data_IF_951850363842
#
_entry.id   IF_951850363842
#
_cell.length_a   1.000
_cell.length_b   1.000
_cell.length_c   1.000
_cell.angle_alpha   90.00
_cell.angle_beta   90.00
_cell.angle_gamma   90.00
#
_symmetry.space_group_name_H-M   'P 1'
#
loop_
_entity.id
_entity.type
_entity.pdbx_description
1 polymer ?
#
# COMPACT_ATOMS: atom_id res chain seq x y z
N UNK A 1 -41.04 -14.07 -16.60
CA UNK A 1 -40.57 -14.89 -15.87
C UNK A 1 -40.36 -16.42 -15.82
N UNK A 2 -39.69 -16.93 -15.93
CA UNK A 2 -38.80 -18.44 -16.52
C UNK A 2 -38.67 -18.81 -15.37
N UNK A 3 -39.32 -20.01 -15.08
CA UNK A 3 -39.11 -20.83 -13.62
C UNK A 3 -38.41 -22.30 -14.30
N UNK A 4 -37.38 -22.14 -13.92
CA UNK A 4 -36.36 -23.59 -13.68
C UNK A 4 -37.01 -24.60 -12.77
N UNK A 5 -37.37 -25.69 -13.22
CA UNK A 5 -37.59 -27.18 -12.56
C UNK A 5 -36.09 -27.97 -12.77
N UNK A 6 -35.87 -28.18 -11.66
CA UNK A 6 -34.72 -29.00 -11.36
C UNK A 6 -35.46 -30.75 -11.23
N UNK A 7 -34.53 -31.50 -11.91
CA UNK A 7 -35.25 -33.08 -11.83
C UNK A 7 -35.44 -33.44 -10.55
N UNK A 8 -35.97 -32.89 -9.50
CA UNK A 8 -36.06 -33.04 -8.28
C UNK A 8 -38.02 -32.59 -7.56
N UNK A 9 -38.09 -31.97 -7.99
CA UNK A 9 -39.65 -31.88 -8.00
C UNK A 9 -39.89 -30.71 -6.81
N UNK A 10 -38.65 -30.03 -6.19
CA UNK A 10 -38.41 -29.11 -5.45
C UNK A 10 -38.26 -27.40 -5.84
N UNK A 11 -39.55 -27.02 -5.62
CA UNK A 11 -39.63 -25.13 -6.09
C UNK A 11 -38.50 -24.58 -5.14
N UNK A 12 -37.38 -24.51 -5.51
CA UNK A 12 -36.36 -23.31 -4.85
C UNK A 12 -37.02 -21.74 -5.33
N UNK A 13 -37.43 -20.62 -4.80
CA UNK A 13 -37.77 -19.52 -4.89
C UNK A 13 -36.43 -18.99 -5.66
N UNK A 14 -36.13 -18.60 -6.47
CA UNK A 14 -34.99 -17.54 -7.16
C UNK A 14 -34.52 -16.48 -5.71
N UNK A 15 -35.16 -16.52 -4.75
CA UNK A 15 -34.63 -15.83 -3.40
C UNK A 15 -34.29 -16.91 -2.44
N UNK A 16 -34.32 -18.17 -2.62
CA UNK A 16 -33.71 -18.71 -2.18
C UNK A 16 -32.33 -19.29 -2.73
N UNK A 17 -32.27 -19.19 -3.70
CA UNK A 17 -31.17 -19.59 -4.57
C UNK A 17 -29.91 -18.79 -4.90
N UNK A 18 -30.75 -17.52 -4.46
CA UNK A 18 -29.37 -16.26 -4.78
C UNK A 18 -29.16 -15.86 -3.49
N UNK A 19 -29.86 -16.35 -2.16
CA UNK A 19 -29.21 -16.61 -0.32
C UNK A 19 -28.62 -18.09 -0.25
N UNK A 20 -28.63 -18.65 -0.71
CA UNK A 20 -28.18 -20.05 -1.18
C UNK A 20 -26.27 -19.82 -1.57
N UNK A 21 -26.80 -19.17 -2.96
CA UNK A 21 -25.04 -18.34 -3.68
C UNK A 21 -24.91 -17.36 -2.59
N UNK A 22 -25.20 -16.88 -2.21
CA UNK A 22 -24.90 -15.32 -1.11
C UNK A 22 -23.98 -16.23 -0.11
N UNK A 23 -24.95 -17.06 0.45
CA UNK A 23 -24.13 -17.54 1.86
C UNK A 23 -22.64 -18.42 1.45
N UNK A 24 -22.89 -19.47 0.42
CA UNK A 24 -21.55 -19.81 -0.36
C UNK A 24 -20.21 -18.87 -0.80
N UNK A 25 -20.59 -17.77 -1.44
CA UNK A 25 -19.50 -16.58 -1.72
C UNK A 25 -19.46 -15.41 -0.62
N UNK A 26 -19.75 -15.39 0.66
CA UNK A 26 -19.35 -14.98 1.86
C UNK A 26 -18.00 -14.94 2.68
N UNK A 27 -17.11 -13.98 2.91
CA UNK A 27 -16.10 -14.28 3.29
C UNK A 27 -16.64 -13.26 4.31
N UNK A 28 -16.27 -13.83 5.64
CA UNK A 28 -16.50 -12.58 7.19
C UNK A 28 -15.07 -12.47 7.87
N UNK A 29 -15.54 -11.63 8.62
CA UNK A 29 -14.38 -10.51 9.21
C UNK A 29 -14.06 -11.43 10.53
N UNK A 30 -14.65 -12.29 11.17
CA UNK A 30 -13.65 -13.30 12.07
C UNK A 30 -12.71 -14.48 11.23
N UNK A 31 -13.37 -14.79 10.07
CA UNK A 31 -12.80 -15.60 9.09
C UNK A 31 -11.30 -14.97 8.66
N UNK A 32 -11.38 -14.40 8.06
CA UNK A 32 -10.36 -13.17 7.51
C UNK A 32 -9.23 -12.81 8.76
N UNK A 33 -9.40 -12.66 10.27
CA UNK A 33 -9.29 -12.36 11.21
C UNK A 33 -8.30 -13.86 11.67
N UNK A 34 -9.05 -15.22 11.64
CA UNK A 34 -8.46 -16.42 11.76
C UNK A 34 -7.22 -16.54 11.11
N UNK A 35 -7.73 -16.37 9.24
CA UNK A 35 -6.53 -17.10 8.22
C UNK A 35 -5.04 -15.82 8.43
N UNK A 36 -5.53 -14.25 8.37
CA UNK A 36 -4.08 -13.78 8.95
C UNK A 36 -3.44 -14.15 9.91
N UNK A 37 -3.82 -14.02 11.02
CA UNK A 37 -3.47 -15.13 12.16
C UNK A 37 -2.94 -15.86 12.00
N UNK A 38 -3.31 -16.74 10.83
CA UNK A 38 -2.50 -18.04 10.69
C UNK A 38 -1.56 -17.53 9.80
N UNK A 39 -1.68 -16.58 8.92
CA UNK A 39 -0.50 -17.04 8.42
C UNK A 39 0.94 -15.71 8.80
N UNK A 40 0.12 -14.95 9.99
CA UNK A 40 1.47 -14.75 10.87
C UNK A 40 1.97 -15.39 11.70
N UNK A 41 1.67 -16.97 12.06
CA UNK A 41 1.36 -17.69 13.18
C UNK A 41 2.63 -18.65 12.20
N UNK A 42 2.29 -19.13 10.68
CA UNK A 42 3.42 -18.96 9.86
C UNK A 42 4.23 -18.33 9.19
N UNK A 43 4.50 -17.33 9.44
CA UNK A 43 5.94 -16.24 9.22
C UNK A 43 6.65 -16.47 10.14
N UNK A 44 6.16 -16.71 11.79
CA UNK A 44 6.64 -16.89 12.83
C UNK A 44 7.71 -18.34 12.64
N UNK A 45 6.96 -19.16 12.48
CA UNK A 45 7.44 -20.53 12.51
C UNK A 45 8.66 -20.80 11.33
N UNK A 46 8.15 -20.25 10.18
CA UNK A 46 8.92 -20.07 9.12
C UNK A 46 10.31 -19.60 9.14
N UNK A 47 10.41 -17.85 10.28
CA UNK A 47 11.67 -17.54 10.65
C UNK A 47 11.80 -18.51 12.00
N UNK A 48 11.98 -19.19 12.27
CA UNK A 48 12.32 -19.80 13.45
C UNK A 48 12.81 -20.75 12.93
N UNK A 49 12.53 -21.70 11.80
CA UNK A 49 12.80 -23.54 11.02
C UNK A 49 13.81 -22.94 10.04
N UNK A 50 13.74 -21.55 9.40
CA UNK A 50 14.71 -21.30 8.46
C UNK A 50 15.82 -20.14 8.96
N UNK A 51 15.58 -19.79 10.09
CA UNK A 51 16.50 -18.89 10.64
C UNK A 51 18.19 -19.07 9.97
N UNK A 52 18.70 -18.14 9.45
CA UNK A 52 20.58 -18.39 9.44
C UNK A 52 20.92 -17.04 8.91
N UNK A 53 21.52 -16.21 9.66
CA UNK A 53 22.53 -15.41 10.28
C UNK A 53 24.08 -15.29 9.28
N UNK A 54 24.73 -16.38 9.19
CA UNK A 54 25.98 -16.61 9.12
C UNK A 54 26.70 -15.68 7.93
N UNK A 55 26.15 -15.45 7.13
CA UNK A 55 26.51 -14.48 5.64
C UNK A 55 25.31 -13.86 4.78
N UNK A 56 25.74 -12.64 4.53
CA UNK A 56 24.75 -12.13 3.14
C UNK A 56 24.01 -12.57 2.74
N UNK A 57 24.95 -13.78 1.87
CA UNK A 57 23.98 -14.50 0.64
C UNK A 57 23.40 -15.57 1.60
N UNK A 58 23.35 -16.03 2.79
CA UNK A 58 22.58 -17.10 3.23
C UNK A 58 21.56 -16.53 3.71
N UNK A 59 21.78 -15.39 4.73
CA UNK A 59 20.53 -14.55 5.03
C UNK A 59 20.24 -14.23 3.91
N UNK A 60 19.82 -13.64 2.80
CA UNK A 60 19.18 -13.53 1.59
C UNK A 60 18.76 -14.36 1.01
N UNK A 61 19.57 -15.74 0.92
CA UNK A 61 18.70 -16.89 0.03
C UNK A 61 17.84 -17.49 1.21
N UNK A 62 17.83 -17.87 2.55
CA UNK A 62 16.39 -18.38 3.61
C UNK A 62 15.43 -17.12 3.89
N UNK A 63 16.22 -15.80 4.07
CA UNK A 63 14.60 -15.21 4.44
C UNK A 63 13.72 -15.23 2.78
N UNK A 64 14.40 -15.28 2.01
CA UNK A 64 13.46 -15.22 0.35
C UNK A 64 12.95 -16.49 0.40
N UNK A 65 13.28 -17.81 1.00
CA UNK A 65 12.46 -18.70 0.89
C UNK A 65 11.50 -19.00 1.94
N UNK A 66 11.75 -18.10 3.38
CA UNK A 66 10.48 -18.06 4.26
C UNK A 66 9.64 -17.31 3.86
N UNK A 67 10.21 -16.10 2.77
CA UNK A 67 8.61 -15.05 2.76
C UNK A 67 8.13 -15.56 1.44
N UNK A 68 8.71 -16.75 0.54
CA UNK A 68 7.99 -17.53 -0.81
C UNK A 68 7.03 -18.35 0.00
N UNK A 69 7.52 -19.21 0.78
CA UNK A 69 6.92 -19.96 1.49
C UNK A 69 5.23 -19.11 2.27
N UNK A 70 6.00 -18.23 2.97
CA UNK A 70 4.79 -17.37 3.28
C UNK A 70 3.77 -16.57 2.47
N UNK A 71 4.27 -16.56 1.35
CA UNK A 71 3.51 -16.11 0.32
C UNK A 71 2.56 -17.00 -0.47
N UNK A 72 2.56 -18.49 -0.75
CA UNK A 72 2.52 -19.13 -1.13
C UNK A 72 1.33 -19.72 -0.23
N UNK A 73 1.32 -19.98 1.20
CA UNK A 73 0.36 -19.89 2.20
C UNK A 73 -0.64 -18.82 2.40
N UNK A 74 -0.16 -17.60 2.21
CA UNK A 74 -0.99 -16.59 2.53
C UNK A 74 -1.86 -16.47 1.15
N UNK A 75 -1.62 -17.06 -0.07
CA UNK A 75 -2.43 -17.19 -1.44
C UNK A 75 -3.19 -17.80 -0.98
N UNK A 76 -2.89 -18.97 -0.74
CA UNK A 76 -4.06 -20.39 -0.58
C UNK A 76 -5.20 -19.97 0.23
N UNK A 77 -4.32 -19.79 1.47
CA UNK A 77 -5.25 -19.34 3.14
C UNK A 77 -6.30 -17.94 2.76
N UNK A 78 -5.88 -16.89 2.08
CA UNK A 78 -6.86 -15.63 2.50
C UNK A 78 -7.38 -16.05 0.79
N UNK A 79 -7.13 -16.53 -0.30
CA UNK A 79 -7.85 -16.28 -1.53
C UNK A 79 -8.81 -17.82 -1.44
N UNK A 80 -8.69 -18.49 -0.76
CA UNK A 80 -9.42 -19.78 -0.67
C UNK A 80 -9.65 -20.39 -2.01
N UNK A 81 -8.21 -20.39 -3.31
CA UNK A 81 -8.45 -20.62 -4.51
C UNK A 81 -7.00 -21.09 -5.21
N UNK A 82 -6.50 -22.58 -5.41
CA UNK A 82 -5.47 -22.00 -6.46
C UNK A 82 -5.42 -21.97 -7.58
N UNK A 83 -5.85 -21.34 -8.10
CA UNK A 83 -6.17 -20.47 -9.51
C UNK A 83 -5.33 -19.45 -9.06
N UNK A 84 -4.80 -18.63 -8.05
CA UNK A 84 -4.49 -17.27 -8.35
C UNK A 84 -2.81 -17.44 -7.85
N UNK A 85 -2.39 -19.11 -7.42
CA UNK A 85 -1.36 -19.33 -6.90
C UNK A 85 -0.10 -18.81 -7.56
N UNK A 86 -0.08 -19.21 -8.78
CA UNK A 86 1.11 -19.03 -9.56
C UNK A 86 1.25 -17.27 -9.37
N UNK A 87 0.20 -16.34 -9.95
CA UNK A 87 0.45 -15.18 -9.63
C UNK A 87 1.11 -14.64 -9.53
N UNK A 88 0.64 -14.96 -8.03
CA UNK A 88 1.03 -14.33 -6.77
C UNK A 88 2.82 -15.10 -6.87
N UNK A 89 3.25 -15.73 -6.59
CA UNK A 89 4.89 -16.44 -6.43
C UNK A 89 5.14 -16.00 -8.16
N UNK A 90 4.68 -16.13 -9.03
CA UNK A 90 5.91 -15.34 -10.03
C UNK A 90 5.64 -14.18 -9.57
N UNK A 91 5.18 -12.73 -9.29
CA UNK A 91 4.84 -12.06 -9.28
C UNK A 91 6.33 -11.83 -7.78
N UNK A 92 6.18 -12.63 -6.72
CA UNK A 92 7.33 -12.81 -5.70
C UNK A 92 8.59 -12.65 -6.40
N UNK A 93 9.18 -13.91 -7.00
CA UNK A 93 9.98 -13.84 -7.36
C UNK A 93 10.60 -13.06 -8.55
N UNK A 94 9.69 -12.15 -9.21
CA UNK A 94 9.90 -11.17 -10.57
C UNK A 94 10.09 -9.74 -9.85
N UNK A 95 10.05 -9.71 -8.37
CA UNK A 95 9.97 -8.21 -7.71
C UNK A 95 11.40 -8.33 -7.15
N UNK A 96 11.58 -9.81 -6.32
CA UNK A 96 12.75 -9.66 -5.42
C UNK A 96 13.90 -10.25 -6.63
N UNK A 97 14.03 -10.56 -7.50
CA UNK A 97 14.75 -10.79 -8.77
C UNK A 97 15.17 -9.22 -9.02
N UNK A 98 14.07 -8.80 -9.35
CA UNK A 98 14.27 -6.54 -9.98
C UNK A 98 14.66 -5.76 -8.55
N UNK A 99 14.43 -6.86 -7.38
CA UNK A 99 15.28 -5.34 -6.46
C UNK A 99 16.40 -5.89 -6.04
N UNK A 100 16.57 -7.30 -6.31
CA UNK A 100 18.53 -7.90 -5.63
C UNK A 100 19.05 -7.17 -7.19
N UNK A 101 19.14 -7.62 -8.36
CA UNK A 101 19.36 -6.86 -9.47
C UNK A 101 20.06 -5.20 -9.63
N UNK A 102 18.49 -4.33 -9.17
CA UNK A 102 18.61 -2.77 -8.92
C UNK A 102 19.94 -2.71 -7.81
N UNK A 103 19.67 -3.73 -6.64
CA UNK A 103 20.70 -3.07 -5.48
C UNK A 103 22.26 -3.58 -6.00
N UNK A 104 22.67 -4.84 -6.32
CA UNK A 104 23.81 -5.19 -6.83
C UNK A 104 24.68 -4.05 -8.26
N UNK A 105 23.29 -3.86 -8.60
CA UNK A 105 24.12 -3.44 -9.95
C UNK A 105 24.35 -1.56 -10.00
N UNK A 106 23.35 -1.21 -9.08
CA UNK A 106 23.37 0.12 -8.63
C UNK A 106 24.00 0.62 -7.28
N UNK A 107 24.32 -0.23 -6.65
CA UNK A 107 24.45 0.62 -5.08
C UNK A 107 25.35 -0.37 -4.87
N UNK A 108 25.24 -1.99 -4.51
CA UNK A 108 26.90 -2.75 -4.41
C UNK A 108 27.20 -4.01 -4.82
N UNK A 109 27.54 -4.07 -5.93
CA UNK A 109 28.04 -5.10 -6.63
C UNK A 109 28.92 -6.02 -5.53
N UNK A 110 29.44 -5.51 -4.70
CA UNK A 110 30.10 -6.57 -3.84
C UNK A 110 29.29 -7.11 -2.92
N UNK A 111 28.44 -6.86 -2.55
CA UNK A 111 27.23 -7.24 -1.04
C UNK A 111 27.62 -8.33 -0.54
N UNK A 112 27.57 -9.87 -1.49
CA UNK A 112 27.76 -11.04 -1.23
C UNK A 112 29.17 -11.55 -0.52
N UNK A 113 30.10 -10.35 -1.07
CA UNK A 113 31.67 -10.84 -0.26
C UNK A 113 32.01 -9.83 0.60
N UNK A 114 31.39 -8.73 0.44
CA UNK A 114 31.99 -7.70 1.58
C UNK A 114 30.66 -8.04 2.81
N UNK A 115 30.88 -7.20 4.27
CA UNK A 115 29.65 -7.19 5.41
C UNK A 115 28.38 -7.23 5.60
N UNK A 116 28.12 -6.79 4.39
CA UNK A 116 26.62 -7.04 4.03
C UNK A 116 25.88 -6.04 4.51
N UNK A 117 26.64 -5.07 5.49
CA UNK A 117 25.85 -4.06 6.03
C UNK A 117 25.37 -2.61 4.87
N UNK A 118 24.76 -1.68 5.46
CA UNK A 118 24.06 -0.77 4.63
C UNK A 118 25.25 0.24 4.46
N UNK A 119 25.37 0.48 3.31
CA UNK A 119 26.31 1.83 2.40
C UNK A 119 25.35 2.68 2.44
N UNK A 120 25.62 3.83 3.28
CA UNK A 120 24.72 4.59 3.63
C UNK A 120 24.67 5.55 2.25
N UNK A 121 23.64 5.87 1.94
CA UNK A 121 22.93 6.43 0.69
C UNK A 121 22.71 8.13 0.94
N UNK A 122 21.82 7.74 1.93
CA UNK A 122 21.37 8.78 2.57
C UNK A 122 20.93 9.23 4.23
N UNK A 123 21.14 9.72 5.03
CA UNK A 123 20.61 9.99 6.55
C UNK A 123 19.29 9.26 6.43
N UNK A 124 18.26 9.46 5.63
CA UNK A 124 16.97 9.19 5.86
C UNK A 124 17.26 7.92 6.11
N UNK A 125 17.50 6.85 5.28
CA UNK A 125 17.60 5.34 4.82
C UNK A 125 18.47 4.52 5.88
N UNK A 126 19.55 5.29 6.55
CA UNK A 126 20.36 4.87 7.35
C UNK A 126 19.93 4.85 9.40
N UNK A 127 19.11 6.18 9.07
CA UNK A 127 18.15 6.32 10.22
C UNK A 127 17.23 5.12 10.68
N UNK A 128 16.72 4.92 9.04
CA UNK A 128 15.59 3.69 9.25
C UNK A 128 16.45 2.38 9.14
N UNK A 129 17.60 2.00 8.88
CA UNK A 129 18.14 0.86 8.59
C UNK A 129 18.52 0.39 10.22
N UNK A 130 19.47 1.74 11.03
CA UNK A 130 20.00 1.52 12.54
C UNK A 130 19.11 1.13 13.81
N UNK A 131 17.90 2.12 12.94
CA UNK A 131 16.70 1.43 13.73
C UNK A 131 15.89 0.28 13.91
N UNK A 132 15.85 -0.20 12.75
CA UNK A 132 15.59 -2.04 12.67
C UNK A 132 16.43 -2.64 12.89
N UNK A 133 18.12 -2.70 13.02
CA UNK A 133 19.01 -2.98 13.96
C UNK A 133 18.81 -3.18 15.04
N UNK A 134 18.58 -1.89 15.58
CA UNK A 134 18.42 -1.53 17.26
C UNK A 134 17.14 -2.32 18.02
N UNK A 135 16.25 -2.29 17.03
CA UNK A 135 14.75 -2.96 17.28
C UNK A 135 14.98 -4.60 17.41
N UNK A 136 16.03 -5.17 16.61
CA UNK A 136 16.46 -6.57 16.21
C UNK A 136 17.30 -7.27 17.59
N UNK A 137 18.27 -6.53 17.77
CA UNK A 137 18.94 -6.47 19.08
C UNK A 137 18.60 -6.55 20.45
N UNK A 138 17.39 -5.42 20.90
CA UNK A 138 16.57 -5.28 22.13
C UNK A 138 15.91 -6.61 21.90
N UNK A 139 15.34 -7.08 21.05
CA UNK A 139 14.31 -8.43 20.59
C UNK A 139 14.98 -9.37 21.26
N UNK A 140 15.90 -9.75 20.63
CA UNK A 140 17.16 -10.62 20.98
C UNK A 140 17.36 -11.04 22.57
N UNK A 141 17.51 -9.68 22.97
CA UNK A 141 17.90 -9.80 24.15
C UNK A 141 17.11 -9.93 25.40
N UNK A 142 15.50 -9.36 25.14
CA UNK A 142 14.61 -9.38 25.84
C UNK A 142 13.13 -10.14 25.62
N UNK A 143 13.28 -10.92 24.34
CA UNK A 143 12.25 -11.40 23.93
C UNK A 143 11.32 -10.48 22.23
N UNK A 144 10.61 -11.51 21.31
CA UNK A 144 10.55 -10.79 20.13
C UNK A 144 9.20 -9.99 20.52
N UNK A 145 8.60 -9.71 21.51
CA UNK A 145 7.36 -8.77 21.42
C UNK A 145 8.10 -7.51 22.52
N UNK A 146 9.52 -7.65 23.17
CA UNK A 146 9.90 -6.65 23.54
C UNK A 146 9.71 -5.34 22.87
N UNK A 147 9.55 -4.00 23.28
CA UNK A 147 9.17 -2.58 22.58
C UNK A 147 9.40 -1.37 24.13
N UNK A 148 10.34 -0.97 23.06
CA UNK A 148 10.54 0.51 23.81
C UNK A 148 11.16 1.68 22.70
N UNK A 149 9.94 2.63 23.19
CA UNK A 149 10.02 3.84 22.43
C UNK A 149 11.03 5.14 22.35
N UNK A 150 11.69 5.01 23.41
CA UNK A 150 12.31 6.07 23.60
C UNK A 150 14.06 5.52 23.01
N UNK A 151 13.59 4.41 22.18
CA UNK A 151 15.57 4.16 21.78
C UNK A 151 15.97 5.06 20.63
N UNK A 152 14.78 5.10 19.81
CA UNK A 152 15.05 5.65 18.42
C UNK A 152 14.21 7.11 18.07
N UNK A 153 14.70 7.57 17.95
CA UNK A 153 14.34 9.31 17.32
C UNK A 153 13.73 9.03 16.05
N UNK A 154 12.47 7.91 15.67
CA UNK A 154 12.20 7.54 14.72
C UNK A 154 11.02 8.06 14.84
N UNK A 155 10.13 8.47 13.50
CA UNK A 155 8.45 8.89 13.54
C UNK A 155 7.76 7.80 13.66
N UNK A 156 7.28 7.09 14.47
CA UNK A 156 6.42 5.73 14.25
C UNK A 156 7.73 4.65 14.57
N UNK A 157 8.47 4.42 15.80
CA UNK A 157 8.97 3.34 15.68
C UNK A 157 8.26 1.98 16.14
N UNK A 158 6.70 1.85 16.26
CA UNK A 158 6.10 0.88 16.14
C UNK A 158 6.09 -0.37 14.97
N UNK A 159 6.18 0.85 13.82
CA UNK A 159 6.17 -0.32 12.72
C UNK A 159 7.90 -0.75 12.24
N UNK A 160 8.79 0.09 12.70
CA UNK A 160 10.38 -0.46 12.63
C UNK A 160 10.26 -1.72 13.69
N UNK A 161 9.82 -1.48 14.50
CA UNK A 161 10.09 -2.92 15.63
C UNK A 161 9.14 -3.82 15.14
N UNK A 162 7.99 -3.73 14.03
CA UNK A 162 7.86 -4.72 12.91
C UNK A 162 8.44 -5.01 12.16
N UNK A 163 9.52 -4.51 11.49
CA UNK A 163 10.04 -5.50 10.69
C UNK A 163 11.31 -5.66 11.04
N UNK A 164 11.79 -5.49 12.00
CA UNK A 164 13.10 -5.82 13.02
C UNK A 164 12.51 -7.32 12.75
N UNK A 165 11.67 -8.17 13.09
CA UNK A 165 11.29 -9.08 13.49
C UNK A 165 11.94 -10.12 12.31
N UNK A 166 11.81 -10.20 11.00
CA UNK A 166 12.76 -10.93 10.59
C UNK A 166 14.12 -10.85 10.62
N UNK A 167 15.09 -9.56 10.63
CA UNK A 167 16.40 -9.10 10.65
C UNK A 167 16.63 -9.76 12.45
N UNK A 168 16.34 -10.10 13.40
CA UNK A 168 16.64 -11.02 14.34
C UNK A 168 16.93 -12.28 14.06
N UNK A 169 16.26 -13.21 12.91
CA UNK A 169 16.74 -13.97 12.28
C UNK A 169 17.85 -14.61 11.25
N UNK A 170 17.43 -13.56 10.00
CA UNK A 170 18.45 -13.34 9.65
C UNK A 170 19.65 -12.81 9.47
N UNK A 171 19.69 -12.19 10.27
CA UNK A 171 21.16 -11.12 10.69
C UNK A 171 20.61 -9.50 10.30
N UNK A 172 21.56 -8.72 10.31
CA UNK A 172 21.71 -7.07 9.98
C UNK A 172 22.53 -6.86 8.50
N UNK A 173 21.42 -7.36 7.80
CA UNK A 173 21.99 -7.91 6.20
C UNK A 173 20.47 -6.99 5.31
N UNK A 174 20.92 -5.47 4.25
CA UNK A 174 20.06 -5.07 4.01
C UNK A 174 19.10 -5.52 3.61
N UNK A 175 19.57 -6.53 2.73
CA UNK A 175 18.88 -7.04 1.46
C UNK A 175 17.96 -8.36 2.23
N UNK A 176 17.75 -8.37 3.44
CA UNK A 176 16.46 -8.97 4.61
C UNK A 176 15.13 -8.05 3.92
N UNK A 177 15.46 -6.79 3.75
CA UNK A 177 13.98 -6.04 3.51
C UNK A 177 13.51 -6.53 2.09
N UNK A 178 14.15 -7.02 1.33
CA UNK A 178 13.57 -7.33 -0.11
C UNK A 178 12.42 -8.42 -0.59
N UNK A 179 12.97 -9.14 0.28
CA UNK A 179 11.83 -10.37 0.91
C UNK A 179 10.24 -9.54 1.13
N UNK A 180 10.74 -9.01 2.96
CA UNK A 180 9.97 -8.48 3.78
C UNK A 180 9.02 -7.88 2.25
N UNK A 181 9.71 -6.70 1.58
CA UNK A 181 8.70 -5.72 1.06
C UNK A 181 7.57 -6.40 -0.49
N UNK A 182 8.68 -7.29 -1.15
CA UNK A 182 7.82 -8.32 -2.06
C UNK A 182 6.86 -8.58 -1.46
N UNK A 183 6.99 -9.42 -0.06
CA UNK A 183 5.62 -10.49 0.37
C UNK A 183 4.60 -9.06 1.29
N UNK A 184 4.66 -7.59 1.38
CA UNK A 184 3.91 -7.08 1.99
C UNK A 184 2.89 -6.57 0.95
N UNK A 185 3.99 -5.98 -0.19
CA UNK A 185 3.39 -5.71 -1.16
C UNK A 185 1.90 -6.32 -2.22
N UNK A 186 2.32 -8.17 -1.95
CA UNK A 186 1.76 -8.85 -2.33
C UNK A 186 0.46 -8.94 -1.35
N UNK A 187 0.50 -8.62 -0.23
CA UNK A 187 -0.61 -8.41 0.82
C UNK A 187 -1.10 -7.43 0.34
N UNK A 188 -0.47 -6.34 -0.09
CA UNK A 188 -1.73 -5.22 -0.39
C UNK A 188 -2.48 -5.57 -1.49
N UNK A 189 -2.46 -6.32 -2.50
CA UNK A 189 -3.00 -6.92 -3.70
C UNK A 189 -3.98 -8.31 -3.44
N UNK A 190 -3.41 -8.62 -2.74
CA UNK A 190 -4.38 -9.88 -1.98
C UNK A 190 -5.91 -9.13 -1.24
N UNK A 191 -5.25 -8.10 -1.02
CA UNK A 191 -6.38 -7.41 -0.41
C UNK A 191 -7.35 -6.90 -0.60
N UNK A 192 -6.73 -5.98 -1.70
CA UNK A 192 -7.40 -5.33 -2.67
C UNK A 192 -8.55 -6.18 -3.89
N UNK A 193 -7.79 -7.53 -3.87
CA UNK A 193 -8.30 -8.30 -4.50
C UNK A 193 -9.47 -8.90 -3.81
N UNK A 194 -9.35 -9.04 -2.41
CA UNK A 194 -10.33 -10.07 -1.62
C UNK A 194 -12.07 -8.89 -1.33
N UNK A 195 -11.63 -7.53 -0.96
CA UNK A 195 -12.73 -6.39 -1.24
C UNK A 195 -13.41 -6.14 -3.03
N UNK A 196 -12.64 -6.33 -3.92
CA UNK A 196 -12.82 -6.78 -5.31
C UNK A 196 -14.08 -7.42 -5.51
N UNK A 197 -13.22 -8.93 -4.78
CA UNK A 197 -14.18 -9.72 -5.05
C UNK A 197 -15.71 -10.56 -4.49
N UNK A 198 -15.08 -9.89 -3.14
CA UNK A 198 -16.40 -10.22 -2.03
C UNK A 198 -16.93 -8.82 -1.94
N UNK A 199 -16.78 -7.78 -2.03
CA UNK A 199 -17.65 -6.69 -1.90
C UNK A 199 -18.34 -6.36 -3.02
N UNK A 200 -17.36 -6.33 -3.92
CA UNK A 200 -17.89 -5.48 -5.67
C UNK A 200 -18.26 -6.52 -6.75
N UNK A 201 -17.65 -7.76 -6.42
CA UNK A 201 -18.65 -9.11 -7.53
C UNK A 201 -17.82 -8.66 -8.61
N UNK A 202 -16.60 -8.26 -8.54
CA UNK A 202 -16.17 -8.48 -9.98
C UNK A 202 -15.90 -9.66 -10.54
N UNK A 203 -15.77 -9.50 -12.07
CA UNK A 203 -15.47 -11.25 -13.04
C UNK A 203 -14.35 -11.36 -12.64
N UNK A 204 -13.62 -12.88 -12.94
CA UNK A 204 -12.78 -13.31 -12.48
C UNK A 204 -11.51 -12.87 -13.80
N UNK A 205 -11.96 -11.98 -14.99
CA UNK A 205 -11.42 -11.25 -15.81
C UNK A 205 -10.91 -9.83 -15.29
N UNK A 206 -11.98 -9.45 -14.77
CA UNK A 206 -11.10 -8.02 -14.07
C UNK A 206 -10.77 -8.21 -12.47
N UNK A 207 -10.65 -9.56 -12.15
CA UNK A 207 -9.79 -9.39 -10.76
C UNK A 207 -8.52 -9.89 -11.03
N UNK A 208 -8.45 -10.33 -12.05
CA UNK A 208 -6.65 -10.73 -13.17
C UNK A 208 -6.24 -9.49 -13.38
N UNK A 209 -7.09 -8.31 -13.54
CA UNK A 209 -5.95 -7.25 -14.16
C UNK A 209 -5.92 -6.64 -12.88
N UNK A 210 -6.74 -6.39 -11.99
CA UNK A 210 -6.84 -5.71 -10.02
C UNK A 210 -5.68 -6.20 -9.84
N UNK A 211 -5.15 -7.85 -9.50
CA UNK A 211 -4.10 -8.13 -8.72
C UNK A 211 -2.89 -8.08 -9.55
N UNK A 212 -3.02 -8.05 -10.90
CA UNK A 212 -1.77 -8.13 -11.57
C UNK A 212 -1.12 -6.48 -11.69
N UNK A 213 -2.33 -5.47 -11.68
CA UNK A 213 -2.02 -4.21 -11.58
C UNK A 213 -1.27 -3.90 -10.21
N UNK A 214 -1.89 -4.21 -9.20
CA UNK A 214 -1.40 -4.32 -7.82
C UNK A 214 -0.28 -5.06 -7.64
N UNK A 215 -0.35 -6.08 -7.87
CA UNK A 215 1.22 -6.76 -7.56
C UNK A 215 2.23 -6.21 -7.97
N UNK A 216 2.24 -5.70 -9.45
CA UNK A 216 3.04 -5.05 -10.17
C UNK A 216 3.13 -3.29 -10.09
N UNK A 217 2.25 -2.76 -8.71
CA UNK A 217 2.58 -1.10 -8.87
C UNK A 217 3.89 -0.52 -8.88
N UNK A 218 3.91 0.36 -9.13
CA UNK A 218 5.23 0.92 -9.68
C UNK A 218 6.09 1.87 -8.32
N UNK A 219 5.24 2.25 -7.26
CA UNK A 219 6.16 2.58 -6.13
C UNK A 219 6.65 1.45 -5.38
N UNK A 220 6.14 0.32 -5.12
CA UNK A 220 6.48 -1.17 -5.02
C UNK A 220 7.33 -2.03 -5.76
N UNK A 221 7.59 -1.49 -6.62
CA UNK A 221 8.04 -3.11 -8.01
C UNK A 221 10.08 -2.84 -7.45
N UNK A 222 10.42 -2.00 -7.02
CA UNK A 222 11.96 -2.45 -6.05
C UNK A 222 12.01 -2.34 -5.35
N UNK A 223 11.95 -3.65 -5.08
CA UNK A 223 11.62 -4.39 -3.23
C UNK A 223 13.00 -4.03 -2.42
N UNK A 224 14.11 -3.91 -2.64
CA UNK A 224 15.42 -3.29 -2.14
C UNK A 224 15.24 -2.33 -1.37
N UNK A 225 14.44 -1.20 -1.81
CA UNK A 225 14.65 0.11 -0.81
C UNK A 225 14.00 0.12 0.54
N UNK A 226 14.59 0.42 1.22
CA UNK A 226 14.96 1.06 2.95
C UNK A 226 13.94 1.28 3.18
N UNK A 227 12.49 1.45 2.38
CA UNK A 227 11.25 2.04 3.46
C UNK A 227 10.24 1.28 3.68
N UNK A 228 9.34 1.78 5.36
CA UNK A 228 8.74 1.62 5.96
C UNK A 228 7.41 1.40 5.09
N UNK A 229 7.14 2.03 4.32
CA UNK A 229 5.93 2.54 3.77
C UNK A 229 5.14 1.20 3.16
N UNK A 230 5.74 0.33 2.69
CA UNK A 230 5.46 -1.17 1.88
C UNK A 230 4.65 -2.18 3.11
N UNK A 231 5.20 -2.00 4.20
CA UNK A 231 4.57 -2.53 5.41
C UNK A 231 3.61 -1.68 5.67
N UNK A 232 3.69 -0.18 5.81
CA UNK A 232 2.39 0.43 6.76
C UNK A 232 1.42 0.41 5.38
N UNK A 233 1.50 0.76 4.24
CA UNK A 233 0.05 0.37 3.43
C UNK A 233 -0.73 -1.03 3.61
N UNK A 234 0.60 -2.10 3.96
CA UNK A 234 0.19 -3.42 3.89
C UNK A 234 -1.38 -3.51 5.23
N UNK A 235 -0.44 -2.95 6.28
CA UNK A 235 -1.97 -2.70 7.58
C UNK A 235 -2.99 -1.71 7.09
N UNK A 236 -3.05 -0.89 6.32
CA UNK A 236 -4.01 0.03 5.61
C UNK A 236 -4.76 -1.03 4.84
N UNK A 237 -4.26 -1.68 3.88
CA UNK A 237 -5.19 -2.44 3.38
C UNK A 237 -5.78 -3.65 3.85
N UNK A 238 -5.13 -3.99 4.82
CA UNK A 238 -5.92 -5.17 5.94
C UNK A 238 -7.48 -4.28 6.82
N UNK A 239 -6.47 -3.11 7.30
CA UNK A 239 -7.71 -2.53 7.86
C UNK A 239 -8.72 -1.92 7.26
N UNK A 240 -8.86 -1.79 6.19
CA UNK A 240 -10.01 -1.65 4.86
C UNK A 240 -10.48 -2.71 4.86
N UNK A 241 -9.69 -3.62 4.25
CA UNK A 241 -10.41 -4.95 4.30
C UNK A 241 -11.62 -5.66 5.37
N UNK A 242 -11.24 -5.35 6.60
CA UNK A 242 -11.69 -5.59 7.58
C UNK A 242 -13.18 -5.12 8.08
N UNK A 243 -12.89 -3.78 7.55
CA UNK A 243 -14.02 -2.98 7.85
C UNK A 243 -15.44 -3.27 6.83
N UNK A 244 -14.68 -3.40 5.20
CA UNK A 244 -15.85 -4.27 4.68
C UNK A 244 -16.26 -5.50 4.81
N UNK A 245 -15.57 -6.77 5.94
CA UNK A 245 -16.44 -7.44 5.72
C UNK A 245 -16.72 -7.41 7.18
N UNK A 246 -17.01 -6.45 7.61
CA UNK A 246 -17.89 -6.66 9.10
C UNK A 246 -19.08 -6.38 8.75
N UNK A 247 -19.96 -7.10 8.57
CA UNK A 247 -21.70 -7.71 8.15
C UNK A 247 -22.58 -6.40 9.46
N UNK A 248 -22.36 -6.44 10.25
CA UNK A 248 -22.99 -5.65 11.58
C UNK A 248 -22.19 -4.07 11.83
N UNK A 249 -23.06 -3.39 11.77
CA UNK A 249 -22.68 -1.90 12.38
C UNK A 249 -21.67 -1.86 13.89
N UNK A 250 -21.99 -3.07 15.13
CA UNK A 250 -20.99 -2.64 15.88
C UNK A 250 -20.03 -3.58 15.28
N UNK A 251 -19.30 -4.43 14.81
CA UNK A 251 -18.58 -5.44 14.07
C UNK A 251 -17.49 -4.62 13.55
N UNK A 252 -18.72 -3.17 12.96
CA UNK A 252 -17.81 -2.48 11.72
C UNK A 252 -17.25 -1.13 12.46
N UNK A 253 -17.70 -0.36 13.76
CA UNK A 253 -17.06 0.39 14.79
C UNK A 253 -15.73 -0.22 15.24
N UNK A 254 -16.23 -1.57 16.09
CA UNK A 254 -15.21 -2.19 16.19
C UNK A 254 -13.67 -2.68 15.19
N UNK A 255 -14.12 -3.00 14.42
CA UNK A 255 -13.48 -2.90 12.83
C UNK A 255 -12.41 -1.56 12.88
N UNK A 256 -12.99 -0.40 12.45
CA UNK A 256 -12.94 0.70 12.71
C UNK A 256 -11.89 1.32 13.23
N UNK A 257 -11.93 0.80 14.53
CA UNK A 257 -10.90 1.04 15.60
C UNK A 257 -9.72 0.17 15.35
N UNK A 258 -9.63 -0.67 15.12
CA UNK A 258 -8.66 -1.65 14.65
C UNK A 258 -7.99 -0.88 13.27
N UNK A 259 -8.51 -0.77 12.17
CA UNK A 259 -8.08 -0.15 11.31
C UNK A 259 -7.79 1.32 11.47
N UNK A 260 -7.99 2.27 12.45
CA UNK A 260 -7.57 3.03 12.50
C UNK A 260 -6.24 3.65 13.61
N UNK A 261 -6.31 2.03 14.00
CA UNK A 261 -4.48 1.92 14.36
C UNK A 261 -3.65 1.12 13.67
N UNK A 262 -3.84 0.74 12.76
CA UNK A 262 -3.37 0.02 11.56
C UNK A 262 -3.20 1.25 10.92
N UNK A 263 -4.09 2.61 10.60
CA UNK A 263 -3.62 3.24 9.99
C UNK A 263 -2.59 4.29 10.57
N UNK A 264 -2.37 4.54 11.96
CA UNK A 264 -1.74 5.22 12.47
C UNK A 264 -0.09 4.63 12.26
N UNK A 265 -0.24 3.22 13.02
CA UNK A 265 1.42 2.49 12.99
C UNK A 265 1.91 2.95 10.93
N UNK A 266 1.39 3.39 10.24
CA UNK A 266 1.89 4.17 9.01
C UNK A 266 1.88 5.27 8.95
N UNK A 267 0.73 6.44 9.35
CA UNK A 267 0.84 7.60 9.63
C UNK A 267 0.41 8.37 10.45
N UNK A 268 0.71 9.23 11.20
CA UNK A 268 -0.50 10.00 12.37
C UNK A 268 -2.11 10.39 11.77
N UNK A 269 -1.34 11.20 10.23
CA UNK A 269 -2.75 11.95 10.19
C UNK A 269 -3.78 10.92 9.28
N UNK A 270 -3.30 9.56 9.12
CA UNK A 270 -4.26 8.72 8.36
C UNK A 270 -5.62 7.98 8.88
N UNK A 271 -5.22 7.84 10.06
CA UNK A 271 -6.58 7.82 11.04
C UNK A 271 -7.83 8.41 10.31
N UNK A 272 -7.61 10.00 10.27
CA UNK A 272 -8.10 11.19 10.19
C UNK A 272 -9.13 11.19 9.10
N UNK A 273 -7.90 10.39 7.66
CA UNK A 273 -8.56 10.43 6.69
C UNK A 273 -9.36 9.28 6.29
N UNK A 274 -9.29 8.40 7.16
CA UNK A 274 -10.14 7.15 7.17
C UNK A 274 -11.12 7.21 7.83
N UNK A 275 -11.41 7.99 8.93
CA UNK A 275 -12.70 8.40 10.02
C UNK A 275 -13.39 9.41 8.95
N UNK A 276 -13.31 9.95 8.20
CA UNK A 276 -13.78 11.44 7.31
C UNK A 276 -14.24 10.37 5.92
N UNK A 277 -13.40 9.56 5.33
CA UNK A 277 -13.90 8.69 4.21
C UNK A 277 -15.30 7.80 5.12
N UNK A 278 -15.17 7.08 5.63
CA UNK A 278 -15.98 6.20 6.21
C UNK A 278 -17.10 7.08 6.24
N UNK A 279 -17.57 8.35 6.89
CA UNK A 279 -18.62 9.25 7.16
C UNK A 279 -19.40 9.43 5.86
N UNK A 280 -18.00 9.77 5.12
CA UNK A 280 -18.62 10.10 3.12
C UNK A 280 -19.53 8.93 2.96
N UNK A 281 -18.54 8.12 3.01
CA UNK A 281 -19.56 6.35 2.57
C UNK A 281 -20.75 6.20 2.84
N UNK A 282 -20.69 6.54 4.38
CA UNK A 282 -22.00 6.21 4.98
C UNK A 282 -22.94 7.36 4.75
N UNK A 283 -22.62 8.37 4.64
CA UNK A 283 -23.58 9.24 4.72
C UNK A 283 -24.47 9.11 2.86
N UNK A 284 -23.07 8.63 1.79
CA UNK A 284 -23.81 8.95 0.58
C UNK A 284 -24.48 7.22 -0.06
N UNK A 285 -23.77 6.87 0.36
CA UNK A 285 -24.37 5.16 -0.41
C UNK A 285 -25.04 4.22 0.65
N UNK A 286 -25.15 4.42 1.84
CA UNK A 286 -26.28 3.85 2.39
C UNK A 286 -27.77 3.84 2.48
N UNK A 287 -28.41 2.95 1.73
CA UNK A 287 -29.74 2.90 0.87
C UNK A 287 -30.40 1.61 2.16
N UNK A 288 -30.92 1.47 3.20
CA UNK A 288 -31.74 0.83 3.86
C UNK A 288 -33.13 0.80 3.45
N UNK A 289 -33.42 -0.45 3.08
CA UNK A 289 -35.20 -0.31 2.78
C UNK A 289 -36.29 0.70 4.03
N UNK A 290 -35.17 0.35 4.96
CA UNK A 290 -36.31 0.97 5.93
C UNK A 290 -35.70 2.07 6.37
N UNK A 291 -35.88 3.72 5.51
CA UNK A 291 -36.04 4.74 5.95
C UNK A 291 -35.26 5.50 7.11
N UNK A 292 -35.91 4.96 8.25
CA UNK A 292 -35.77 5.15 9.65
C UNK A 292 -34.61 4.91 10.27
N UNK A 293 -34.32 3.38 9.97
CA UNK A 293 -33.01 3.06 10.23
C UNK A 293 -31.55 3.12 9.64
N UNK A 294 -31.76 3.72 8.42
CA UNK A 294 -31.00 4.26 7.88
C UNK A 294 -30.45 5.85 8.14
N UNK A 295 -31.69 6.44 8.93
CA UNK A 295 -31.03 7.54 9.48
C UNK A 295 -30.68 7.46 10.62
N UNK A 296 -31.35 6.88 11.40
CA UNK A 296 -30.46 6.55 12.83
C UNK A 296 -28.98 5.73 12.73
N UNK A 297 -28.86 5.03 12.01
CA UNK A 297 -27.08 5.05 11.68
C UNK A 297 -26.70 5.31 10.99
N UNK A 298 -26.90 6.38 10.48
CA UNK A 298 -25.70 7.57 9.60
C UNK A 298 -25.79 8.75 11.30
N UNK A 299 -26.73 8.83 11.93
CA UNK A 299 -26.63 9.81 13.11
C UNK A 299 -25.35 9.02 13.97
N UNK A 300 -26.09 7.73 14.28
CA UNK A 300 -24.88 7.36 15.29
C UNK A 300 -23.26 7.04 14.83
N UNK A 301 -23.28 6.88 13.66
CA UNK A 301 -21.65 6.68 12.91
C UNK A 301 -21.04 8.11 13.18
N UNK A 302 -21.90 9.22 12.56
CA UNK A 302 -21.32 10.61 12.85
C UNK A 302 -21.07 11.33 14.52
N UNK A 303 -21.52 10.73 15.31
CA UNK A 303 -21.74 11.08 16.61
C UNK A 303 -20.48 9.88 17.21
N UNK A 304 -20.61 8.26 16.64
CA UNK A 304 -19.41 7.66 17.20
C UNK A 304 -18.13 8.18 16.28
N UNK A 305 -17.94 8.69 15.37
CA UNK A 305 -16.81 9.26 14.86
C UNK A 305 -16.35 10.92 15.63
N UNK A 306 -17.26 11.65 16.07
CA UNK A 306 -17.00 12.78 16.92
C UNK A 306 -16.76 12.15 17.99
N UNK A 307 -16.85 10.88 18.97
CA UNK A 307 -16.19 10.87 19.66
C UNK A 307 -15.05 10.12 19.86
N UNK A 308 -14.87 9.49 18.90
CA UNK A 308 -13.43 8.97 18.35
C UNK A 308 -12.70 9.69 17.96
N UNK A 309 -12.47 11.00 17.30
CA UNK A 309 -11.43 11.72 17.06
C UNK A 309 -10.74 12.81 18.10
N UNK A 310 -11.31 12.78 19.53
CA UNK A 310 -10.33 13.12 19.80
C UNK A 310 -9.21 12.23 20.54
N UNK A 311 -9.83 11.06 21.01
CA UNK A 311 -8.73 9.91 20.71
C UNK A 311 -7.65 9.89 20.30
N UNK A 312 -8.06 9.78 19.00
CA UNK A 312 -7.45 9.64 17.58
C UNK A 312 -6.33 10.82 17.45
N UNK A 313 -6.82 12.12 17.53
CA UNK A 313 -6.05 12.91 17.71
C UNK A 313 -4.86 13.18 18.69
N UNK A 314 -5.39 13.37 20.03
CA UNK A 314 -4.27 13.40 20.77
C UNK A 314 -3.50 12.05 20.73
N UNK A 315 -3.15 10.60 20.03
CA UNK A 315 -2.97 9.71 19.52
C UNK A 315 -2.07 10.27 18.49
N UNK A 316 -2.39 11.13 17.92
CA UNK A 316 -1.52 12.17 16.47
C UNK A 316 -0.56 13.12 16.59
N UNK A 317 -1.06 13.83 18.01
CA UNK A 317 -0.58 14.77 18.74
C UNK A 317 0.97 14.17 19.66
N UNK A 318 2.22 13.71 19.39
CA UNK A 318 3.15 13.65 19.55
C UNK A 318 4.31 14.82 19.25
N UNK A 319 4.88 15.35 20.05
CA UNK A 319 5.98 16.39 19.87
C UNK A 319 6.84 16.29 18.29
N UNK A 320 7.30 15.21 17.79
CA UNK A 320 7.79 14.96 16.59
C UNK A 320 6.08 15.50 15.52
N UNK A 321 5.41 15.24 15.75
CA UNK A 321 4.02 15.56 14.79
C UNK A 321 3.53 16.99 15.01
N UNK A 322 3.85 17.83 16.31
CA UNK A 322 4.10 19.16 16.50
C UNK A 322 4.47 19.71 15.27
N UNK A 323 5.52 19.59 15.34
CA UNK A 323 6.87 20.41 14.69
C UNK A 323 6.28 19.99 12.86
N UNK A 324 6.13 18.98 12.94
CA UNK A 324 5.59 19.11 11.07
C UNK A 324 4.23 19.39 10.50
N UNK A 325 2.88 19.80 11.65
CA UNK A 325 2.14 20.05 11.63
C UNK A 325 2.50 21.72 11.45
N UNK A 326 2.51 22.49 11.90
CA UNK A 326 3.46 23.93 11.72
C UNK A 326 3.69 24.05 10.03
N UNK A 327 4.07 22.83 9.60
CA UNK A 327 4.12 23.45 8.06
C UNK A 327 3.30 23.37 7.21
N UNK A 328 2.24 22.66 7.69
CA UNK A 328 0.93 22.49 6.68
C UNK A 328 0.49 24.33 6.64
N UNK A 329 0.68 24.87 7.69
CA UNK A 329 -0.22 26.74 7.98
C UNK A 329 0.53 27.64 6.94
N UNK A 330 1.98 27.07 6.93
CA UNK A 330 2.71 28.33 5.70
C UNK A 330 2.52 27.79 4.50
N UNK A 331 1.13 27.48 3.76
CA UNK A 331 1.30 26.92 2.45
C UNK A 331 0.97 28.47 1.55
N UNK A 332 2.11 29.03 0.46
CA UNK A 332 1.08 29.77 -0.53
C UNK A 332 0.43 28.97 -1.71
N UNK A 333 -1.02 29.29 -1.73
CA UNK A 333 -1.64 29.07 -2.70
C UNK A 333 -0.97 29.41 -4.03
N UNK A 334 -0.50 30.15 -4.37
CA UNK A 334 -0.42 30.40 -5.90
C UNK A 334 1.24 29.30 -6.23
N UNK A 335 1.17 28.44 -5.36
CA UNK A 335 2.77 27.48 -5.76
C UNK A 335 2.13 26.43 -6.07
N UNK A 336 0.43 26.38 -5.70
CA UNK A 336 -0.37 25.16 -5.53
C UNK A 336 -0.28 24.22 -7.04
N UNK A 337 -0.44 25.13 -8.05
CA UNK A 337 -0.63 24.54 -9.76
C UNK A 337 0.34 23.60 -9.86
N UNK A 338 2.19 24.41 -9.79
CA UNK A 338 2.96 23.85 -9.75
C UNK A 338 3.91 22.92 -8.62
N UNK A 339 3.21 22.28 -7.70
CA UNK A 339 3.29 21.14 -6.67
C UNK A 339 2.58 20.12 -7.22
N UNK A 340 1.64 20.70 -7.84
CA UNK A 340 0.47 19.38 -7.85
C UNK A 340 0.90 18.76 -8.98
N UNK A 341 1.87 19.50 -10.29
CA UNK A 341 2.39 19.05 -11.04
C UNK A 341 3.54 17.90 -10.63
N UNK A 342 4.33 18.84 -10.07
CA UNK A 342 5.68 17.90 -9.36
C UNK A 342 5.50 16.64 -8.59
N UNK A 343 4.32 17.04 -7.52
CA UNK A 343 4.23 15.70 -7.02
C UNK A 343 3.43 14.41 -7.93
N UNK A 344 2.83 14.96 -9.00
CA UNK A 344 2.40 14.02 -9.88
C UNK A 344 3.10 13.16 -11.09
N UNK A 345 4.09 14.31 -11.49
CA UNK A 345 5.27 13.80 -12.05
C UNK A 345 6.15 13.02 -11.76
N UNK A 346 6.74 12.94 -10.11
CA UNK A 346 7.57 12.58 -9.24
C UNK A 346 9.02 14.21 -9.74
N UNK A 347 10.56 13.02 -9.47
CA UNK A 347 12.12 13.83 -9.35
C UNK A 347 11.99 13.53 -11.11
N UNK A 348 11.58 14.81 -11.71
CA UNK A 348 12.46 15.38 -12.50
C UNK A 348 13.47 16.95 -13.16
N UNK A 349 14.03 16.99 -13.62
CA UNK A 349 14.15 16.03 -15.24
C UNK A 349 14.82 14.93 -14.68
N UNK A 350 14.30 13.63 -15.34
CA UNK A 350 14.92 12.30 -15.27
C UNK A 350 16.43 11.85 -15.53
N UNK A 351 17.11 12.36 -16.05
CA UNK A 351 18.42 13.03 -16.25
C UNK A 351 19.31 12.59 -14.96
N UNK A 352 18.64 13.16 -13.67
CA UNK A 352 18.67 13.30 -12.34
C UNK A 352 19.62 11.62 -12.66
N UNK A 353 18.88 10.36 -12.78
CA UNK A 353 18.55 9.09 -12.66
C UNK A 353 20.39 8.89 -13.35
N UNK A 354 20.76 9.25 -14.46
CA UNK A 354 22.02 8.56 -14.97
C UNK A 354 23.60 9.33 -14.28
N UNK A 355 22.93 10.15 -13.00
CA UNK A 355 23.79 10.77 -12.03
C UNK A 355 24.26 10.02 -11.15
N UNK A 356 23.63 8.67 -10.66
CA UNK A 356 23.89 7.16 -9.88
C UNK A 356 24.92 6.88 -9.63
N UNK A 357 26.23 7.00 -10.18
CA UNK A 357 27.25 6.85 -10.52
C UNK A 357 27.91 8.06 -9.48
N UNK A 358 27.65 9.27 -9.56
CA UNK A 358 28.23 10.13 -8.88
C UNK A 358 27.62 10.39 -7.12
N UNK A 359 26.10 10.58 -7.72
CA UNK A 359 25.07 10.32 -6.17
C UNK A 359 24.65 9.06 -6.22
N UNK A 360 25.03 7.75 -5.95
CA UNK A 360 23.74 6.77 -5.61
C UNK A 360 22.57 6.82 -5.09
N UNK A 361 21.79 7.67 -4.32
CA UNK A 361 20.47 7.76 -3.93
C UNK A 361 19.81 8.04 -4.83
N UNK A 362 20.34 8.60 -6.05
CA UNK A 362 19.25 8.61 -7.27
C UNK A 362 19.17 7.34 -8.07
N UNK A 363 19.63 6.20 -7.75
CA UNK A 363 19.19 4.93 -7.76
C UNK A 363 17.91 4.56 -7.72
N UNK A 364 17.61 4.76 -6.72
CA UNK A 364 16.00 4.85 -6.22
C UNK A 364 15.23 5.54 -6.16
N UNK A 365 15.42 6.41 -6.96
CA UNK A 365 14.36 7.43 -8.15
C UNK A 365 13.63 6.74 -8.82
N UNK A 366 14.52 5.44 -9.12
CA UNK A 366 14.00 4.62 -10.93
C UNK A 366 12.43 4.73 -10.70
N UNK A 367 12.08 3.80 -9.22
CA UNK A 367 10.78 3.28 -9.46
C UNK A 367 9.77 4.63 -9.05
N UNK A 368 10.30 6.02 -8.76
CA UNK A 368 9.39 7.11 -8.88
C UNK A 368 9.42 7.64 -10.26
N UNK A 369 10.16 7.48 -10.85
CA UNK A 369 9.73 8.07 -12.88
C UNK A 369 8.50 6.62 -13.12
N UNK A 370 8.84 5.52 -13.03
CA UNK A 370 7.59 4.78 -13.41
C UNK A 370 6.26 5.08 -12.60
N UNK A 371 6.39 5.30 -11.35
CA UNK A 371 4.83 5.44 -10.44
C UNK A 371 4.45 7.23 -11.12
N UNK A 372 5.39 8.51 -11.52
CA UNK A 372 5.22 9.83 -11.96
C UNK A 372 4.25 9.39 -13.41
N UNK A 373 4.85 8.37 -14.14
CA UNK A 373 4.07 8.07 -15.54
C UNK A 373 2.85 7.36 -15.10
N UNK A 374 2.66 6.62 -14.04
CA UNK A 374 1.33 6.47 -13.64
C UNK A 374 0.66 7.14 -13.07
N UNK A 375 0.85 8.27 -12.68
CA UNK A 375 0.61 9.41 -11.84
C UNK A 375 -0.74 9.80 -13.04
N UNK A 376 0.32 10.46 -14.13
CA UNK A 376 -0.20 11.36 -15.06
C UNK A 376 -1.19 10.34 -15.91
N UNK A 377 -1.19 9.36 -16.13
CA UNK A 377 -1.99 8.56 -17.05
C UNK A 377 -3.40 8.47 -15.96
N UNK A 378 -3.35 8.02 -14.92
CA UNK A 378 -4.22 8.11 -13.93
C UNK A 378 -4.96 9.60 -13.80
N UNK A 379 -4.31 10.39 -14.07
CA UNK A 379 -4.96 12.04 -13.98
C UNK A 379 -5.41 12.27 -15.40
N UNK A 380 -5.18 12.33 -16.17
CA UNK A 380 -5.62 12.08 -17.68
C UNK A 380 -6.96 11.45 -18.19
N UNK A 381 -7.13 9.75 -17.31
CA UNK A 381 -7.76 9.17 -17.08
C UNK A 381 -8.72 9.58 -16.10
N UNK A 382 -8.55 10.41 -15.50
CA UNK A 382 -9.64 10.83 -14.52
C UNK A 382 -10.19 11.94 -14.88
N UNK A 383 -9.76 12.84 -15.51
CA UNK A 383 -9.88 14.08 -16.56
C UNK A 383 -11.14 14.02 -17.03
N UNK A 384 -10.17 12.83 -18.78
CA UNK A 384 -11.63 12.08 -19.78
C UNK A 384 -12.49 11.44 -19.21
N UNK A 385 -12.64 11.14 -18.53
CA UNK A 385 -13.45 9.76 -18.02
C UNK A 385 -14.22 10.25 -16.65
N UNK A 386 -14.05 12.03 -16.43
CA UNK A 386 -14.91 12.35 -14.75
C UNK A 386 -16.18 11.91 -14.29
N UNK A 387 -17.29 12.10 -15.52
CA UNK A 387 -18.48 11.49 -15.21
C UNK A 387 -18.73 10.37 -14.65
N UNK A 388 -17.26 9.63 -15.01
CA UNK A 388 -17.40 8.30 -14.44
C UNK A 388 -16.84 7.73 -13.25
N UNK A 389 -16.06 8.63 -12.82
CA UNK A 389 -15.66 8.53 -11.86
C UNK A 389 -16.51 9.41 -10.59
N UNK A 390 -17.41 10.11 -10.85
CA UNK A 390 -18.13 11.38 -9.37
C UNK A 390 -19.24 10.75 -9.57
N UNK A 391 -19.67 8.85 -9.95
CA UNK A 391 -20.87 8.76 -9.33
C UNK A 391 -21.09 8.21 -8.03
N UNK A 392 -22.19 8.26 -7.25
CA UNK A 392 -22.97 8.36 -6.26
C UNK A 392 -21.82 6.72 -5.91
N UNK A 393 -22.32 5.47 -6.81
CA UNK A 393 -21.66 4.25 -6.41
C UNK A 393 -20.05 3.87 -6.29
N UNK A 394 -19.26 5.27 -6.52
CA UNK A 394 -17.73 5.45 -7.37
C UNK A 394 -17.10 6.31 -5.93
N UNK A 395 -18.35 6.58 -5.15
CA UNK A 395 -17.90 7.15 -3.79
C UNK A 395 -17.87 6.65 -2.74
N UNK A 396 -17.34 5.33 -2.69
CA UNK A 396 -17.12 4.17 -1.69
C UNK A 396 -15.74 4.16 -0.58
N UNK A 397 -16.21 3.55 0.13
CA UNK A 397 -15.20 4.21 1.60
C UNK A 397 -13.27 3.88 0.74
N UNK A 398 -13.01 2.96 0.24
CA UNK A 398 -11.90 2.62 -0.56
C UNK A 398 -11.55 3.84 -1.57
N UNK A 399 -12.26 4.34 -2.51
CA UNK A 399 -11.87 5.19 -3.43
C UNK A 399 -12.10 6.25 -2.94
N UNK A 400 -12.48 6.52 -1.62
CA UNK A 400 -12.54 8.08 -1.14
C UNK A 400 -11.32 7.85 -0.22
N UNK A 401 -10.78 6.93 0.70
CA UNK A 401 -9.46 6.86 1.10
C UNK A 401 -8.18 6.71 -0.18
N UNK A 402 -8.65 6.33 -0.98
CA UNK A 402 -7.46 7.02 -2.25
C UNK A 402 -7.50 8.01 -2.78
N UNK A 403 -8.43 8.60 -2.91
CA UNK A 403 -8.40 10.35 -2.91
C UNK A 403 -7.86 11.06 -1.76
N UNK A 404 -8.69 11.20 -0.85
CA UNK A 404 -7.98 11.59 -0.21
C UNK A 404 -6.38 11.10 0.58
N UNK A 405 -5.49 10.65 0.21
CA UNK A 405 -4.59 9.69 -0.01
C UNK A 405 -3.83 10.99 -0.94
N UNK A 406 -4.10 10.93 -1.69
CA UNK A 406 -3.73 11.89 -2.72
C UNK A 406 -3.64 13.39 -2.83
N UNK A 407 -4.78 13.68 -2.11
CA UNK A 407 -4.99 14.97 -1.70
C UNK A 407 -3.87 15.38 -0.44
N UNK A 408 -3.86 14.35 0.25
CA UNK A 408 -2.88 14.46 1.67
C UNK A 408 -1.52 14.80 0.97
N UNK A 409 -0.92 13.97 -0.08
CA UNK A 409 0.51 14.28 -0.68
C UNK A 409 0.68 14.68 -1.11
N UNK A 410 -0.08 16.17 -2.36
CA UNK A 410 -0.34 16.93 -2.75
C UNK A 410 -0.15 18.37 -1.61
N UNK A 411 -0.89 17.83 -0.52
CA UNK A 411 -1.35 19.44 0.29
C UNK A 411 -0.15 19.56 0.88
N UNK A 412 0.62 18.57 1.22
CA UNK A 412 2.12 18.10 2.47
C UNK A 412 3.42 19.75 1.69
N UNK A 413 3.96 19.80 2.81
CA UNK A 413 5.02 20.98 2.50
C UNK A 413 5.98 20.29 2.05
N UNK A 414 6.31 18.79 2.57
CA UNK A 414 7.09 18.18 1.36
C UNK A 414 7.24 16.83 0.49
N UNK A 415 5.77 17.30 -0.25
CA UNK A 415 5.61 17.13 -1.40
C UNK A 415 6.25 15.37 -1.62
N UNK A 416 5.79 14.37 -0.97
CA UNK A 416 5.76 12.85 -0.71
C UNK A 416 5.30 12.35 -1.60
N UNK A 417 5.94 12.28 -3.02
CA UNK A 417 5.11 11.31 -4.34
C UNK A 417 4.92 9.55 -3.50
N UNK A 418 5.72 9.08 -2.37
CA UNK A 418 4.86 7.94 -2.10
C UNK A 418 2.98 7.81 -1.58
N UNK A 419 3.17 8.94 -1.02
CA UNK A 419 1.70 9.28 -0.44
C UNK A 419 0.71 9.46 -1.47
N UNK A 420 0.97 10.36 -2.84
CA UNK A 420 0.01 10.27 -3.92
C UNK A 420 -0.29 8.68 -4.75
N UNK A 421 0.92 8.45 -4.44
CA UNK A 421 1.29 6.45 -5.12
C UNK A 421 0.29 5.84 -4.36
N UNK A 422 0.49 5.77 -3.22
CA UNK A 422 -0.86 4.80 -2.18
C UNK A 422 -1.81 5.07 -2.51
N UNK A 423 -2.48 6.12 -3.08
CA UNK A 423 -4.00 6.69 -3.01
C UNK A 423 -4.42 6.28 -4.63
N UNK A 424 -3.42 6.38 -5.03
CA UNK A 424 -3.57 5.50 -6.99
C UNK A 424 -3.69 4.49 -6.94
N UNK A 425 -3.16 3.49 -5.98
CA UNK A 425 -3.14 2.01 -5.72
C UNK A 425 -4.55 1.62 -5.28
N UNK A 426 -5.14 2.40 -4.20
CA UNK A 426 -6.69 2.31 -3.56
C UNK A 426 -7.53 2.19 -4.27
N UNK A 427 -6.91 3.35 -5.73
CA UNK A 427 -7.77 3.63 -6.75
C UNK A 427 -8.15 2.53 -7.69
N UNK A 428 -7.49 1.84 -7.77
CA UNK A 428 -7.06 0.49 -9.22
C UNK A 428 -8.01 0.18 -9.31
N UNK A 429 -8.90 -0.16 -8.56
CA UNK A 429 -10.08 -1.23 -8.90
C UNK A 429 -11.39 -0.17 -9.61
N UNK A 430 -11.41 1.02 -9.49
CA UNK A 430 -11.97 2.10 -10.19
C UNK A 430 -11.90 2.32 -11.99
N UNK A 431 -10.17 2.62 -11.88
CA UNK A 431 -9.87 3.05 -12.98
C UNK A 431 -10.24 1.93 -13.98
N UNK A 432 -9.76 -0.14 -13.72
CA UNK A 432 -9.93 -0.68 -14.10
C UNK A 432 -11.94 -1.30 -14.87
N UNK A 433 -12.37 -1.05 -13.24
CA UNK A 433 -14.27 -0.77 -13.74
C UNK A 433 -14.51 -0.23 -14.89
N UNK A 434 -14.03 1.19 -14.66
CA UNK A 434 -14.95 2.64 -15.61
C UNK A 434 -14.10 2.70 -16.92
N UNK A 435 -12.61 2.31 -17.10
CA UNK A 435 -12.03 2.75 -18.26
C UNK A 435 -11.72 1.47 -19.22
N UNK A 436 -11.35 0.30 -18.72
CA UNK A 436 -11.14 -0.61 -19.56
C UNK A 436 -9.18 -0.52 -19.82
N UNK A 437 -8.48 -1.82 -19.08
CA UNK A 437 -7.36 -1.76 -18.95
C UNK A 437 -6.60 -1.36 -20.28
N UNK A 438 -6.87 -1.82 -21.44
CA UNK A 438 -5.93 -1.23 -22.81
C UNK A 438 -6.39 0.03 -23.06
N UNK A 439 -7.17 0.58 -22.80
CA UNK A 439 -7.14 2.25 -22.64
C UNK A 439 -6.18 2.60 -22.13
N UNK A 440 -6.36 2.30 -20.48
CA UNK A 440 -5.06 3.17 -19.05
C UNK A 440 -3.58 2.53 -20.24
N UNK A 441 -3.14 1.68 -20.76
CA UNK A 441 -2.01 1.03 -21.29
C UNK A 441 -1.98 2.34 -22.37
N UNK A 442 -2.80 2.20 -23.49
CA UNK A 442 -2.52 3.26 -24.30
C UNK A 442 -1.95 4.94 -23.81
N UNK A 443 -2.86 5.12 -23.08
CA UNK A 443 -2.76 5.98 -22.24
C UNK A 443 -1.19 6.76 -21.51
N UNK A 444 -1.11 5.10 -21.10
CA UNK A 444 0.05 5.27 -19.88
C UNK A 444 1.55 5.24 -20.90
N UNK A 445 1.73 4.56 -22.27
CA UNK A 445 2.13 4.61 -23.26
C UNK A 445 2.65 5.97 -23.55
N UNK A 446 1.64 6.53 -24.51
CA UNK A 446 1.69 8.13 -24.24
C UNK A 446 2.11 8.98 -23.18
N UNK A 447 2.04 9.03 -21.93
CA UNK A 447 2.30 9.48 -20.60
C UNK A 447 4.05 8.91 -20.85
N UNK A 448 4.24 8.08 -20.69
CA UNK A 448 5.65 7.38 -20.81
C UNK A 448 6.35 8.22 -22.36
N UNK A 449 6.09 8.64 -23.39
CA UNK A 449 6.97 9.28 -24.25
C UNK A 449 6.97 10.45 -24.58
N UNK A 450 5.65 10.96 -23.69
CA UNK A 450 5.75 12.48 -23.90
C UNK A 450 6.65 12.97 -22.95
N UNK A 451 7.08 12.08 -21.34
CA UNK A 451 8.12 12.02 -20.24
C UNK A 451 9.56 12.31 -21.03
N UNK A 452 9.37 11.00 -21.71
CA UNK A 452 10.97 10.87 -22.42
C UNK A 452 11.28 12.16 -23.15
N UNK A 453 10.47 12.37 -24.18
CA UNK A 453 10.44 13.76 -24.96
C UNK A 453 11.13 14.79 -24.13
N UNK A 454 10.06 15.11 -23.34
CA UNK A 454 10.20 16.40 -22.23
C UNK A 454 11.44 16.20 -21.78
N UNK A 455 12.05 15.63 -21.18
CA UNK A 455 13.68 15.04 -20.72
C UNK A 455 13.94 15.23 -21.71
N UNK A 456 14.02 15.17 -22.77
CA UNK A 456 14.93 15.22 -24.14
C UNK A 456 14.93 16.54 -24.68
N UNK A 457 14.10 17.27 -24.44
CA UNK A 457 13.88 18.97 -24.70
C UNK A 457 14.55 19.91 -23.77
N UNK A 458 14.37 19.16 -22.34
CA UNK A 458 15.43 19.85 -21.19
C UNK A 458 17.14 19.93 -21.51
N UNK A 459 16.82 18.51 -21.46
CA UNK A 459 18.48 18.27 -22.13
C UNK A 459 19.32 19.17 -23.29
N UNK A 460 18.47 19.34 -24.59
CA UNK A 460 18.82 19.86 -25.44
C UNK A 460 18.67 21.29 -25.31
N UNK A 461 17.23 21.29 -24.75
CA UNK A 461 17.40 23.48 -24.41
C UNK A 461 17.82 24.48 -23.44
N UNK A 462 18.12 23.33 -22.26
CA UNK A 462 18.12 24.06 -20.82
C UNK A 462 19.67 23.75 -20.58
N UNK A 463 20.49 22.72 -21.15
CA UNK A 463 21.78 21.96 -20.72
C UNK A 463 21.94 21.90 -19.35
N UNK A 464 21.35 20.91 -19.05
CA UNK A 464 21.94 20.35 -17.77
C UNK A 464 21.89 20.80 -16.59
N UNK A 465 20.99 22.24 -16.70
CA UNK A 465 20.40 23.24 -15.52
C UNK A 465 19.46 22.45 -14.85
N UNK A 466 19.48 21.63 -14.11
CA UNK A 466 18.68 21.55 -13.19
C UNK A 466 17.50 22.51 -12.96
N UNK A 467 16.09 21.76 -12.96
CA UNK A 467 14.93 23.08 -13.36
C UNK A 467 15.11 23.95 -12.01
N UNK A 468 15.66 23.25 -10.94
CA UNK A 468 15.78 23.84 -9.65
C UNK A 468 17.15 25.24 -10.19
N UNK A 469 17.87 25.08 -10.54
CA UNK A 469 18.26 26.72 -10.90
C UNK A 469 18.19 27.59 -12.05
N UNK A 470 16.29 27.72 -12.25
CA UNK A 470 15.98 28.19 -12.39
C UNK A 470 14.80 28.76 -11.61
N UNK A 471 14.74 28.72 -10.40
CA UNK A 471 14.13 29.26 -9.08
C UNK A 471 15.00 29.90 -8.01
N UNK A 472 16.32 29.51 -8.02
CA UNK A 472 17.64 30.77 -6.99
C UNK A 472 17.07 31.57 -7.97
#
# INVERSE_FOLDING_TARGET
MEKHITRNGIMINNGQLSTLMNRKLSYSVWEYILRLSTVALLALISFVLLSNKTNALNSFIWSSIAFLIITIFSTLILLKSPKWLWLFVSAYLIKLTIGLVHYLYFIDPLYFESSGGYKALTYEFESVFDGIITFANLKLDHGIFYFESSVIEASHPEILSLISIPFMFFGDYVLTISPINSFFSLLISINIFLISKYKYKFSDKTLKYIALVTAFFPITLLSSLLWRDVVGISFMSIGLTLIYFAKRSVTQYLMLIVACYLFYLHRSIYPILLLLAYVIDIVLNQNNKRKGIDLLYRILTIVFVIVLLPLIINLANTEANESMAGGIFNFNILILPVKILLGIIGPFPWINFLLYESIPAYAYQLQDYFQGTFNIAFVICFILFRKKYFKKENLNLLNLMGLFLIISGLFNSFMHMPYVAFGFMFLTPLLLTEINLSKFKKIYIYSFIALVLLNLIIIVVIGNLGISSLWK
#
